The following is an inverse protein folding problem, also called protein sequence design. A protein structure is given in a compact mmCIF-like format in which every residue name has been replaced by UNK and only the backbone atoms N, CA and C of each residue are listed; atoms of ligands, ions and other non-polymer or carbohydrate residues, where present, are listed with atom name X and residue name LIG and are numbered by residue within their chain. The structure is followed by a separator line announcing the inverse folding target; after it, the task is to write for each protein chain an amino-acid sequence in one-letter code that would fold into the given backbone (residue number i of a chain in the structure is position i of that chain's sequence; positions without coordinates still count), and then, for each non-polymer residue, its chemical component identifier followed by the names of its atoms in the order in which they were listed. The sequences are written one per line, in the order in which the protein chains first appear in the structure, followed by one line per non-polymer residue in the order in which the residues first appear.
data_IF_614887727694
#
_entry.id   IF_614887727694
#
_cell.length_a   1.000
_cell.length_b   1.000
_cell.length_c   1.000
_cell.angle_alpha   90.00
_cell.angle_beta   90.00
_cell.angle_gamma   90.00
#
_symmetry.space_group_name_H-M   'P 1'
#
loop_
_entity.id
_entity.type
_entity.pdbx_description
1 polymer ?
#
# COMPACT_ATOMS: atom_id res chain seq x y z
N UNK A 1 4.04 61.19 48.82
CA UNK A 1 3.33 59.99 48.29
C UNK A 1 3.85 59.59 47.26
N UNK A 2 4.03 60.05 46.48
CA UNK A 2 4.62 59.55 44.72
C UNK A 2 6.01 58.81 45.08
N UNK A 3 6.90 59.21 45.31
CA UNK A 3 8.43 58.57 45.54
C UNK A 3 8.46 57.56 46.68
N UNK A 4 7.46 57.45 47.20
CA UNK A 4 7.26 55.70 47.77
C UNK A 4 6.51 55.14 46.93
N UNK A 5 6.62 55.06 45.85
CA UNK A 5 5.91 53.96 45.05
C UNK A 5 6.60 54.25 43.79
N UNK A 6 7.61 54.85 43.47
CA UNK A 6 8.17 54.12 42.38
C UNK A 6 9.83 53.74 42.85
N UNK A 7 10.10 53.54 44.21
CA UNK A 7 11.24 52.73 44.50
C UNK A 7 10.77 51.19 44.79
N UNK A 8 9.17 50.84 45.16
CA UNK A 8 8.11 49.47 45.16
C UNK A 8 8.55 48.60 43.87
N UNK A 9 8.56 49.28 43.12
CA UNK A 9 8.55 48.57 41.09
C UNK A 9 9.91 48.94 41.33
N UNK A 10 11.13 49.31 41.61
CA UNK A 10 12.14 48.69 41.11
C UNK A 10 12.51 47.91 42.32
N UNK A 11 12.24 47.29 42.99
CA UNK A 11 13.17 46.30 43.72
C UNK A 11 11.75 44.96 43.85
N UNK A 12 10.75 45.03 42.81
CA UNK A 12 10.11 44.07 42.49
C UNK A 12 10.42 43.67 41.65
N UNK A 13 11.26 43.86 40.67
CA UNK A 13 11.88 43.68 39.59
C UNK A 13 13.18 42.89 39.32
N UNK A 14 13.77 42.64 40.61
CA UNK A 14 15.49 42.27 40.43
C UNK A 14 14.44 40.78 41.61
N UNK A 15 13.36 40.31 41.63
CA UNK A 15 12.99 39.38 42.50
C UNK A 15 12.13 38.25 41.53
N UNK A 16 13.18 38.34 39.98
CA UNK A 16 13.14 37.09 38.76
C UNK A 16 14.18 35.91 39.49
N UNK A 17 14.00 35.41 40.72
CA UNK A 17 14.50 34.17 40.79
C UNK A 17 14.63 33.40 39.59
N UNK A 18 15.38 33.39 38.97
CA UNK A 18 16.31 32.33 37.88
C UNK A 18 16.03 31.06 38.49
N UNK A 19 15.07 29.71 38.10
CA UNK A 19 15.36 28.70 39.34
C UNK A 19 16.46 28.41 38.63
N UNK A 20 17.45 28.43 39.15
CA UNK A 20 19.06 27.33 39.46
C UNK A 20 18.35 26.27 39.67
N UNK A 21 18.34 25.00 38.61
CA UNK A 21 18.25 23.69 39.00
C UNK A 21 19.39 23.49 39.70
N UNK A 22 19.62 22.84 41.18
CA UNK A 22 20.86 22.56 41.91
C UNK A 22 21.22 21.46 41.41
N UNK A 23 22.23 20.57 41.32
CA UNK A 23 22.86 19.33 40.36
C UNK A 23 23.63 18.74 41.66
N UNK A 24 23.53 19.68 42.89
CA UNK A 24 24.37 18.35 44.08
C UNK A 24 23.14 17.75 44.76
N UNK A 25 23.90 16.69 45.28
CA UNK A 25 23.61 15.55 46.33
C UNK A 25 23.64 16.45 47.29
N UNK A 26 22.38 16.42 48.55
CA UNK A 26 22.71 16.84 49.85
C UNK A 26 23.56 15.96 50.55
N UNK A 27 24.40 17.06 50.82
CA UNK A 27 25.73 16.72 51.28
C UNK A 27 27.67 15.95 50.74
N UNK A 28 27.02 16.08 49.22
CA UNK A 28 28.58 16.17 48.49
C UNK A 28 28.47 17.42 47.52
N UNK A 29 29.29 17.97 47.63
CA UNK A 29 30.41 18.77 46.67
C UNK A 29 30.10 18.13 44.89
N UNK A 30 30.17 17.11 44.58
CA UNK A 30 29.79 16.49 43.89
C UNK A 30 28.94 16.79 42.68
N UNK A 31 29.16 17.42 41.79
CA UNK A 31 27.84 17.84 40.81
C UNK A 31 27.23 16.43 39.80
N UNK A 32 26.97 16.24 40.01
CA UNK A 32 26.03 15.04 39.10
C UNK A 32 25.32 15.59 38.22
N UNK A 33 26.41 15.95 37.07
CA UNK A 33 25.75 16.25 35.61
C UNK A 33 25.19 14.80 35.01
N UNK A 34 23.90 14.24 34.82
CA UNK A 34 23.86 13.27 34.18
C UNK A 34 24.36 12.82 33.32
N UNK A 35 25.11 11.54 33.10
CA UNK A 35 26.17 11.44 31.92
C UNK A 35 25.29 11.65 30.48
N UNK A 36 25.50 13.05 29.76
CA UNK A 36 24.28 12.95 29.06
C UNK A 36 24.47 12.01 27.51
N UNK A 37 23.34 11.57 27.54
CA UNK A 37 23.61 10.21 26.58
C UNK A 37 23.55 10.84 24.99
N UNK A 38 24.49 10.98 24.58
CA UNK A 38 24.99 11.72 23.04
C UNK A 38 24.18 11.15 22.48
N UNK A 39 23.23 9.85 22.38
CA UNK A 39 22.51 9.25 21.31
C UNK A 39 21.37 10.08 21.19
N UNK A 40 20.83 10.10 22.68
CA UNK A 40 19.35 10.44 22.84
C UNK A 40 19.66 12.19 22.65
N UNK A 41 20.61 12.75 22.92
CA UNK A 41 20.52 13.98 22.53
C UNK A 41 20.51 14.06 20.76
N UNK A 42 21.27 13.45 20.17
CA UNK A 42 21.25 13.27 18.65
C UNK A 42 19.46 13.23 18.24
N UNK A 43 18.76 12.10 18.34
CA UNK A 43 17.53 12.28 18.63
C UNK A 43 17.08 12.91 19.08
N UNK A 44 16.92 13.78 19.63
CA UNK A 44 15.88 14.97 19.76
C UNK A 44 16.63 15.86 18.85
N UNK A 45 17.84 16.39 18.44
CA UNK A 45 18.42 16.85 17.36
C UNK A 45 17.49 16.67 15.82
N UNK A 46 17.72 15.22 15.72
CA UNK A 46 17.00 14.49 14.36
C UNK A 46 15.88 15.02 14.84
N UNK A 47 14.97 14.97 15.63
CA UNK A 47 13.46 14.84 15.74
C UNK A 47 13.71 16.25 15.78
N UNK A 48 14.06 17.66 15.80
CA UNK A 48 13.90 18.88 15.12
C UNK A 48 14.21 18.88 13.96
N UNK A 49 15.24 18.49 13.43
CA UNK A 49 15.68 18.71 12.06
C UNK A 49 14.59 17.87 11.15
N UNK A 50 13.68 17.35 11.29
CA UNK A 50 12.67 16.53 10.57
C UNK A 50 11.71 17.50 10.65
N UNK A 51 11.17 18.04 11.66
CA UNK A 51 9.88 18.87 11.71
C UNK A 51 10.39 20.25 11.05
N UNK A 52 11.87 20.64 11.14
CA UNK A 52 12.22 21.81 10.30
C UNK A 52 11.61 21.76 9.11
N UNK A 53 12.60 20.44 8.55
CA UNK A 53 12.20 20.01 6.72
C UNK A 53 10.44 20.06 6.40
N UNK A 54 9.73 19.49 7.32
CA UNK A 54 8.40 19.45 7.09
C UNK A 54 7.71 20.93 7.31
N UNK A 55 8.26 21.44 7.72
CA UNK A 55 8.35 23.15 7.56
C UNK A 55 8.55 24.14 6.06
N UNK A 56 9.81 23.35 5.64
CA UNK A 56 10.51 23.98 4.70
C UNK A 56 11.65 24.50 4.93
N UNK A 57 11.96 24.93 6.29
CA UNK A 57 12.80 25.49 6.46
C UNK A 57 14.46 24.37 7.08
N UNK A 58 14.47 24.20 5.58
CA UNK A 58 16.31 23.59 5.56
C UNK A 58 17.45 24.30 6.12
N UNK A 59 17.54 25.17 6.41
CA UNK A 59 18.55 26.22 7.40
C UNK A 59 18.55 25.87 8.61
N UNK A 60 17.67 25.99 9.03
CA UNK A 60 17.18 24.72 10.66
C UNK A 60 17.56 23.50 10.92
N UNK A 61 16.74 22.60 9.63
CA UNK A 61 17.17 21.42 9.40
C UNK A 61 18.73 20.91 9.64
N UNK A 62 19.26 21.38 8.66
CA UNK A 62 20.70 20.97 8.18
C UNK A 62 21.26 21.14 9.84
N UNK A 63 21.41 22.51 10.37
CA UNK A 63 21.97 23.21 11.59
C UNK A 63 21.51 21.48 12.62
N UNK A 64 20.37 21.51 12.66
CA UNK A 64 19.70 20.54 14.19
C UNK A 64 20.70 19.28 13.83
N UNK A 65 20.23 18.76 12.37
CA UNK A 65 21.09 17.55 11.77
C UNK A 65 22.65 17.71 11.81
N UNK A 66 23.31 18.15 11.52
CA UNK A 66 25.12 18.45 11.64
C UNK A 66 25.02 18.61 12.90
N UNK A 67 24.62 18.98 14.18
CA UNK A 67 24.66 18.74 15.38
C UNK A 67 24.05 17.32 16.21
N UNK A 68 23.18 16.52 15.35
CA UNK A 68 23.03 15.39 15.66
C UNK A 68 24.15 14.68 15.21
N UNK A 69 24.74 14.94 14.06
CA UNK A 69 26.21 14.33 13.58
C UNK A 69 27.57 14.34 15.06
N UNK A 70 27.52 15.74 14.76
CA UNK A 70 28.91 15.94 16.29
C UNK A 70 28.63 15.36 17.22
N UNK A 71 27.24 14.70 17.73
CA UNK A 71 27.12 14.53 19.05
C UNK A 71 27.03 12.66 18.83
N UNK A 72 26.59 12.13 17.73
CA UNK A 72 26.89 10.98 17.65
C UNK A 72 26.75 10.53 15.58
N UNK A 73 27.91 10.48 15.41
CA UNK A 73 28.23 10.31 14.67
C UNK A 73 28.39 8.33 13.80
N UNK A 74 28.21 7.82 14.66
CA UNK A 74 28.18 6.47 14.12
C UNK A 74 26.45 6.03 14.38
N UNK A 75 25.69 6.80 14.82
CA UNK A 75 24.38 6.33 14.75
C UNK A 75 23.59 6.06 13.58
N UNK A 76 23.51 5.39 12.57
CA UNK A 76 22.33 5.11 11.73
C UNK A 76 21.39 6.34 11.52
N UNK A 77 20.54 6.39 12.22
CA UNK A 77 19.25 7.31 12.44
C UNK A 77 20.02 8.96 12.12
N UNK A 78 21.12 9.34 12.50
CA UNK A 78 21.41 10.46 11.72
C UNK A 78 22.09 10.52 10.35
N UNK A 79 22.38 9.83 10.45
CA UNK A 79 22.39 8.95 8.76
C UNK A 79 21.33 9.34 7.85
N UNK A 80 20.65 8.39 7.74
CA UNK A 80 19.08 8.66 7.37
C UNK A 80 18.31 9.88 7.42
N UNK A 81 18.40 10.57 8.81
CA UNK A 81 18.08 11.95 8.62
C UNK A 81 18.69 13.28 7.74
N UNK A 82 19.88 12.85 7.58
CA UNK A 82 20.55 13.32 6.73
C UNK A 82 20.30 13.59 5.20
N UNK A 83 20.52 11.91 4.68
CA UNK A 83 20.02 11.53 3.64
C UNK A 83 18.34 11.99 3.17
N UNK A 84 17.54 12.04 4.18
CA UNK A 84 16.30 12.78 3.80
C UNK A 84 16.23 14.16 3.58
N UNK A 85 17.62 15.02 4.31
CA UNK A 85 17.56 16.61 4.11
C UNK A 85 17.68 17.01 2.69
N UNK A 86 18.93 15.83 2.60
CA UNK A 86 20.09 16.30 1.19
C UNK A 86 18.48 15.60 0.12
N UNK A 87 17.94 14.64 0.25
CA UNK A 87 16.69 14.26 -0.76
C UNK A 87 16.01 15.56 -1.07
N UNK A 88 15.43 16.31 -0.09
CA UNK A 88 14.54 17.42 0.26
C UNK A 88 14.99 18.19 -0.91
N UNK A 89 16.60 18.94 -0.32
CA UNK A 89 17.22 20.18 -1.06
C UNK A 89 17.43 19.42 -2.46
N UNK A 90 17.32 18.26 -3.00
CA UNK A 90 17.93 17.77 -4.25
C UNK A 90 19.64 17.59 -4.78
N UNK A 91 20.13 17.10 -3.35
CA UNK A 91 21.41 17.44 -3.36
C UNK A 91 21.84 15.36 -3.48
N UNK A 92 21.24 14.98 -4.57
CA UNK A 92 20.95 13.76 -4.37
C UNK A 92 22.24 12.50 -4.40
N UNK A 93 23.51 12.85 -4.70
CA UNK A 93 25.11 12.50 -4.32
C UNK A 93 25.12 12.40 -3.16
N UNK A 94 24.62 13.24 -2.61
CA UNK A 94 24.76 13.43 -0.74
C UNK A 94 24.26 12.95 -0.25
N UNK A 95 23.11 12.10 -0.88
CA UNK A 95 21.77 11.72 -0.22
C UNK A 95 22.10 10.53 -0.59
N UNK A 96 22.46 9.90 -1.55
CA UNK A 96 22.75 8.77 -2.05
C UNK A 96 23.84 7.75 -0.81
N UNK A 97 25.01 8.66 -0.71
CA UNK A 97 26.14 8.66 0.33
C UNK A 97 25.65 8.40 1.59
N UNK A 98 24.99 9.52 2.48
CA UNK A 98 24.09 9.34 3.93
C UNK A 98 23.49 8.32 3.70
N UNK A 99 22.78 7.66 2.73
CA UNK A 99 21.81 6.03 2.93
C UNK A 99 22.84 5.13 2.86
N UNK A 100 23.50 5.13 2.17
CA UNK A 100 25.13 3.76 2.56
C UNK A 100 26.14 3.97 3.73
N UNK A 101 25.87 5.48 3.95
CA UNK A 101 26.73 5.16 5.41
C UNK A 101 25.63 4.66 6.61
N UNK A 102 24.40 5.05 6.56
CA UNK A 102 23.79 4.94 7.55
C UNK A 102 23.16 2.87 7.35
N UNK A 103 23.37 2.21 5.96
CA UNK A 103 23.63 0.85 5.95
C UNK A 103 24.89 0.11 6.53
N UNK A 104 25.64 1.24 6.01
CA UNK A 104 27.60 0.23 7.04
C UNK A 104 27.42 0.60 7.99
N UNK A 105 27.14 1.37 8.86
CA UNK A 105 26.64 1.64 10.44
C UNK A 105 25.94 0.58 10.84
N UNK A 106 24.46 0.76 10.54
CA UNK A 106 23.67 -0.56 11.28
C UNK A 106 22.93 -1.44 9.87
N UNK A 107 23.98 -2.76 9.67
CA UNK A 107 23.68 -3.83 8.54
C UNK A 107 22.14 -5.24 8.39
N UNK A 108 21.62 -4.12 10.35
CA UNK A 108 20.28 -4.93 10.29
C UNK A 108 19.28 -3.82 10.58
N UNK A 109 19.46 -2.72 10.67
CA UNK A 109 18.33 -1.74 10.78
C UNK A 109 17.51 -1.43 9.12
N UNK A 110 16.25 -2.08 9.47
CA UNK A 110 15.31 -2.13 8.15
C UNK A 110 14.75 -1.28 7.90
N UNK A 111 14.87 -0.08 8.55
CA UNK A 111 14.40 1.51 8.53
C UNK A 111 15.16 2.04 7.39
N UNK A 112 16.36 2.07 7.42
CA UNK A 112 17.37 2.20 6.72
C UNK A 112 17.37 1.37 5.01
N UNK A 113 17.30 0.26 5.21
CA UNK A 113 16.82 0.07 3.83
C UNK A 113 15.80 0.28 3.25
N UNK A 114 14.70 0.53 4.19
CA UNK A 114 13.16 1.25 3.56
C UNK A 114 13.19 1.94 2.98
N UNK A 115 14.06 3.22 3.61
CA UNK A 115 14.36 4.90 3.17
C UNK A 115 14.87 4.94 1.90
N UNK A 116 16.46 3.98 2.18
CA UNK A 116 16.73 4.27 0.61
C UNK A 116 16.42 3.49 -0.54
N UNK A 117 15.46 2.70 -0.27
CA UNK A 117 14.80 1.62 -1.59
C UNK A 117 13.51 2.98 -2.13
N UNK A 118 12.80 3.43 -1.05
CA UNK A 118 11.95 4.62 -1.51
C UNK A 118 12.68 6.24 -2.20
N UNK A 119 14.38 6.09 -1.60
CA UNK A 119 15.15 7.35 -2.66
C UNK A 119 15.29 6.70 -3.77
N UNK A 120 16.02 5.58 -4.01
CA UNK A 120 15.96 4.71 -5.06
C UNK A 120 15.45 5.10 -6.36
N UNK A 121 13.65 4.63 -5.88
CA UNK A 121 12.24 4.72 -6.86
C UNK A 121 12.41 6.08 -7.24
N UNK A 122 12.18 6.88 -6.16
CA UNK A 122 12.30 8.30 -6.78
C UNK A 122 13.35 8.97 -7.72
N UNK A 123 14.48 8.17 -7.72
CA UNK A 123 15.74 8.53 -8.71
C UNK A 123 15.48 7.35 -10.04
N UNK A 124 14.44 6.74 -10.08
CA UNK A 124 13.92 5.42 -11.23
C UNK A 124 15.01 4.31 -11.07
N UNK A 125 15.57 4.00 -10.31
CA UNK A 125 16.33 3.15 -10.15
C UNK A 125 15.91 1.85 -9.50
N UNK A 126 14.58 1.42 -10.12
CA UNK A 126 13.06 0.50 -9.88
C UNK A 126 13.72 -0.90 -9.60
N UNK A 127 14.77 -1.67 -9.59
CA UNK A 127 15.07 -2.78 -9.62
C UNK A 127 15.76 -2.99 -7.80
N UNK A 128 16.66 -2.02 -8.35
CA UNK A 128 17.36 -1.65 -6.88
C UNK A 128 16.64 -0.99 -5.78
N UNK A 129 15.84 -0.57 -5.95
CA UNK A 129 14.68 0.24 -4.64
C UNK A 129 14.03 -1.24 -4.30
N UNK A 130 13.22 -1.71 -5.36
CA UNK A 130 12.55 -3.16 -4.56
C UNK A 130 13.45 -3.86 -3.91
N UNK A 131 14.42 -4.40 -4.30
CA UNK A 131 15.64 -5.44 -3.43
C UNK A 131 15.74 -4.72 -2.04
N UNK A 132 16.07 -3.22 -2.43
CA UNK A 132 16.43 -2.78 -1.12
C UNK A 132 15.31 -3.16 -0.37
N UNK A 133 13.76 -2.60 -0.10
CA UNK A 133 12.73 -2.54 0.12
C UNK A 133 12.42 -4.17 0.74
N UNK A 134 12.43 -5.21 -0.02
CA UNK A 134 12.24 -6.49 0.32
C UNK A 134 13.41 -7.32 1.39
N UNK A 135 14.31 -6.81 0.77
CA UNK A 135 15.30 -6.26 2.10
C UNK A 135 14.99 -6.14 3.33
N UNK A 136 14.74 -5.14 3.51
CA UNK A 136 14.01 -4.33 4.90
C UNK A 136 12.69 -5.11 5.40
N UNK A 137 11.98 -5.72 4.49
CA UNK A 137 10.84 -6.73 4.90
C UNK A 137 11.62 -8.17 5.41
N UNK A 138 12.12 -8.57 5.05
CA UNK A 138 13.51 -9.78 5.68
C UNK A 138 14.05 -9.64 6.54
N UNK A 139 14.09 -8.50 7.50
CA UNK A 139 14.68 -8.17 8.73
C UNK A 139 14.12 -9.15 10.28
N UNK A 140 14.65 -9.21 11.31
CA UNK A 140 13.66 -9.90 11.99
C UNK A 140 13.24 -8.35 12.48
N UNK A 141 12.03 -8.63 13.27
CA UNK A 141 11.96 -7.53 13.86
C UNK A 141 10.90 -5.90 13.27
N UNK A 142 11.17 -5.95 12.14
CA UNK A 142 10.72 -4.82 11.37
C UNK A 142 9.33 -5.11 11.15
N UNK A 143 8.28 -4.08 11.52
CA UNK A 143 7.15 -3.80 12.02
C UNK A 143 6.53 -2.88 10.61
N UNK A 144 7.34 -2.11 10.45
CA UNK A 144 6.66 -1.52 8.82
C UNK A 144 6.84 -2.00 7.89
N UNK A 145 6.43 -3.31 7.48
CA UNK A 145 6.52 -4.31 6.61
C UNK A 145 5.38 -4.18 5.46
N UNK A 146 4.24 -3.49 5.78
CA UNK A 146 3.43 -2.51 5.33
C UNK A 146 3.56 -1.47 4.22
N UNK A 147 4.60 -0.51 4.82
CA UNK A 147 5.33 0.87 4.00
C UNK A 147 6.12 0.19 3.24
N UNK A 148 7.00 -0.50 3.53
CA UNK A 148 7.97 -0.87 2.08
C UNK A 148 7.15 -1.83 0.98
N UNK A 149 6.25 -2.49 1.74
CA UNK A 149 4.87 -3.24 0.42
C UNK A 149 4.39 -2.07 -0.47
N UNK A 150 3.96 -0.85 0.00
CA UNK A 150 3.14 0.05 -0.44
C UNK A 150 4.23 0.84 -1.46
N UNK A 151 5.27 1.33 -0.85
CA UNK A 151 6.36 1.77 -1.34
C UNK A 151 6.86 0.92 -2.53
N UNK A 152 7.31 -0.30 -2.35
CA UNK A 152 7.26 -1.05 -4.01
C UNK A 152 6.02 -0.73 -5.04
N UNK A 153 4.89 -1.13 -4.37
CA UNK A 153 3.82 -0.82 -5.28
C UNK A 153 3.76 0.59 -6.04
N UNK A 154 3.95 1.72 -5.15
CA UNK A 154 3.92 2.97 -5.97
C UNK A 154 4.73 2.94 -7.20
N UNK A 155 6.51 2.39 -6.67
CA UNK A 155 7.56 1.84 -7.56
C UNK A 155 7.06 1.47 -8.92
N UNK A 156 6.20 0.13 -8.59
CA UNK A 156 5.54 -0.67 -9.79
C UNK A 156 4.44 0.15 -10.66
N UNK A 157 3.61 0.96 -10.40
CA UNK A 157 2.72 2.50 -10.50
C UNK A 157 3.29 3.48 -11.78
N UNK A 158 4.86 3.91 -10.92
CA UNK A 158 5.78 4.57 -11.92
C UNK A 158 6.45 3.62 -13.04
N UNK A 159 6.48 2.50 -13.01
CA UNK A 159 6.87 1.93 -14.12
C UNK A 159 5.45 1.00 -15.18
N UNK A 160 4.29 1.51 -14.61
CA UNK A 160 3.40 1.53 -15.50
C UNK A 160 2.64 -0.12 -14.96
N UNK A 161 3.56 -0.74 -14.30
CA UNK A 161 3.50 -2.27 -13.59
C UNK A 161 2.03 -2.37 -12.92
N UNK A 162 0.41 -2.38 -13.48
CA UNK A 162 -0.06 -2.53 -12.05
C UNK A 162 -0.48 -3.63 -12.05
N UNK A 163 -0.12 -4.69 -12.44
CA UNK A 163 -0.14 -5.89 -11.71
C UNK A 163 0.45 -6.39 -10.69
N UNK A 164 1.67 -6.00 -10.72
CA UNK A 164 2.90 -6.07 -9.89
C UNK A 164 2.38 -5.07 -8.58
N UNK A 165 2.20 -4.04 -8.76
CA UNK A 165 1.61 -2.48 -8.17
C UNK A 165 0.37 -3.07 -6.96
N UNK A 166 -0.79 -3.73 -7.74
CA UNK A 166 -1.88 -4.30 -7.08
C UNK A 166 -1.38 -5.68 -6.34
N UNK A 167 -0.45 -6.24 -6.57
CA UNK A 167 -0.22 -7.45 -6.20
C UNK A 167 0.86 -7.01 -4.64
N UNK A 168 1.47 -6.02 -4.30
CA UNK A 168 2.12 -5.41 -3.30
C UNK A 168 1.46 -4.58 -2.87
N UNK A 169 0.13 -3.74 -3.38
CA UNK A 169 -0.67 -3.40 -2.53
C UNK A 169 -1.81 -4.04 -1.48
N UNK A 170 -1.64 -5.62 -1.78
CA UNK A 170 -2.78 -6.22 -1.35
C UNK A 170 -1.93 -7.03 -0.58
N UNK A 171 -0.36 -6.97 -0.44
CA UNK A 171 0.47 -7.29 0.65
C UNK A 171 0.31 -6.16 1.72
N UNK A 172 0.30 -5.18 1.48
CA UNK A 172 0.39 -4.01 2.18
C UNK A 172 -0.74 -4.10 3.23
N UNK A 173 -2.15 -4.65 2.74
CA UNK A 173 -3.38 -4.48 3.08
C UNK A 173 -3.36 -5.52 4.18
N UNK A 174 -2.58 -7.05 3.66
CA UNK A 174 -2.92 -7.69 4.54
C UNK A 174 -1.71 -7.28 6.20
N UNK A 175 -0.63 -7.26 5.73
CA UNK A 175 0.14 -6.51 6.88
C UNK A 175 -0.88 -5.42 7.94
N UNK A 176 -1.46 -4.12 7.12
CA UNK A 176 -1.74 -3.62 8.27
C UNK A 176 -3.26 -3.04 7.36
N UNK A 177 -4.20 -3.72 7.69
CA UNK A 177 -5.29 -4.04 7.13
C UNK A 177 -6.07 -2.59 7.39
N UNK A 178 -6.16 -1.87 7.94
CA UNK A 178 -6.59 -0.26 8.42
C UNK A 178 -5.77 0.90 7.93
N UNK A 179 -4.62 0.83 7.02
CA UNK A 179 -3.38 1.66 6.69
C UNK A 179 -4.16 1.94 5.07
N UNK A 180 -4.34 3.61 6.03
CA UNK A 180 -5.21 4.48 4.67
C UNK A 180 -4.98 4.97 3.48
N UNK A 181 -3.57 4.82 3.56
CA UNK A 181 -2.67 4.79 2.44
C UNK A 181 -3.12 3.74 1.36
N UNK A 182 -2.34 2.94 1.85
CA UNK A 182 -3.06 1.19 1.35
C UNK A 182 -4.14 0.87 0.97
N UNK A 183 -5.06 0.99 1.31
CA UNK A 183 -6.61 1.01 0.84
C UNK A 183 -6.99 2.13 0.06
N UNK A 184 -6.68 3.00 -0.10
CA UNK A 184 -6.49 4.42 -0.84
C UNK A 184 -5.92 4.21 -2.15
N UNK A 185 -4.47 3.52 -2.17
CA UNK A 185 -4.16 3.42 -3.57
C UNK A 185 -4.00 1.78 -4.29
N UNK A 186 -4.85 0.82 -3.48
CA UNK A 186 -5.19 -0.33 -3.71
C UNK A 186 -6.78 0.27 -4.39
N UNK A 187 -7.77 1.00 -4.09
CA UNK A 187 -8.49 1.35 -4.75
C UNK A 187 -8.58 1.74 -6.20
N UNK A 188 -7.78 3.00 -6.05
CA UNK A 188 -7.38 4.08 -7.41
C UNK A 188 -7.00 2.89 -8.42
N UNK A 189 -5.84 1.97 -7.98
CA UNK A 189 -5.62 0.74 -8.73
C UNK A 189 -6.79 -0.13 -9.37
N UNK A 190 -7.46 -0.54 -8.37
CA UNK A 190 -8.40 -1.35 -9.07
C UNK A 190 -9.81 -0.20 -9.92
N UNK A 191 -9.78 0.99 -9.32
CA UNK A 191 -10.59 1.78 -9.86
C UNK A 191 -10.12 1.67 -11.84
N UNK A 192 -8.57 2.16 -11.76
CA UNK A 192 -8.03 1.92 -13.10
C UNK A 192 -7.77 0.59 -13.64
N UNK A 193 -7.95 -0.42 -13.16
CA UNK A 193 -8.92 -1.81 -13.86
C UNK A 193 -10.10 -1.89 -13.88
N UNK A 194 -10.89 -1.11 -13.90
CA UNK A 194 -11.82 -0.92 -13.95
C UNK A 194 -13.09 -2.47 -12.77
N UNK A 195 -12.09 -2.90 -11.56
CA UNK A 195 -12.44 -3.47 -10.88
C UNK A 195 -13.48 -2.41 -9.74
N UNK A 196 -14.21 -2.06 -10.53
CA UNK A 196 -15.07 -0.98 -9.65
C UNK A 196 -15.62 -1.29 -8.14
N UNK A 197 -16.41 -2.45 -8.28
CA UNK A 197 -16.36 -3.13 -6.87
C UNK A 197 -15.82 -3.19 -5.66
N UNK A 198 -14.31 -3.50 -6.01
CA UNK A 198 -12.99 -4.11 -4.80
C UNK A 198 -12.99 -2.53 -4.83
N UNK A 199 -12.77 -1.50 -5.83
CA UNK A 199 -12.65 -0.19 -5.51
C UNK A 199 -13.68 0.49 -4.38
N UNK A 200 -14.73 0.41 -4.74
CA UNK A 200 -15.74 0.75 -3.73
C UNK A 200 -15.54 0.39 -2.54
N UNK A 201 -15.28 -1.01 -1.93
CA UNK A 201 -15.32 -1.50 -0.89
C UNK A 201 -13.98 -1.07 -0.34
N UNK A 202 -12.79 -0.84 -0.99
CA UNK A 202 -11.65 -0.36 -0.11
C UNK A 202 -11.88 1.51 0.20
N UNK A 203 -12.84 2.21 -0.35
CA UNK A 203 -12.97 3.22 -0.52
C UNK A 203 -13.66 3.34 0.95
N UNK A 204 -14.58 2.48 1.31
CA UNK A 204 -15.90 2.32 2.18
C UNK A 204 -15.19 1.87 3.28
N UNK A 205 -14.12 0.73 3.34
CA UNK A 205 -13.23 0.69 4.30
C UNK A 205 -12.43 1.76 4.85
N UNK A 206 -12.15 2.53 3.66
CA UNK A 206 -10.85 3.44 4.35
C UNK A 206 -11.01 4.58 4.88
N UNK A 207 -12.81 4.87 4.60
CA UNK A 207 -13.44 6.30 5.27
C UNK A 207 -14.24 5.94 6.61
N UNK A 208 -14.56 4.75 6.46
CA UNK A 208 -14.79 4.29 7.99
C UNK A 208 -13.35 3.96 9.12
N UNK A 209 -12.54 3.89 8.71
CA UNK A 209 -11.41 4.25 9.54
C UNK A 209 -10.39 5.30 9.16
N UNK A 210 -11.10 5.91 8.84
CA UNK A 210 -9.96 7.50 8.85
C UNK A 210 -10.26 8.78 8.44
N UNK A 211 -9.92 10.02 8.23
CA UNK A 211 -10.27 11.31 7.27
C UNK A 211 -11.19 11.07 6.11
N UNK A 212 -11.67 11.88 5.26
CA UNK A 212 -11.79 11.44 4.25
C UNK A 212 -11.31 12.95 3.88
N UNK A 213 -10.73 12.45 2.42
CA UNK A 213 -9.78 13.59 1.65
C UNK A 213 -10.73 14.04 0.04
N UNK A 214 -10.56 15.55 -0.37
CA UNK A 214 -10.82 15.38 -1.31
C UNK A 214 -10.69 15.01 -2.85
N UNK A 215 -9.66 14.14 -2.58
CA UNK A 215 -9.15 13.19 -3.50
C UNK A 215 -9.79 11.78 -3.13
N UNK A 216 -10.45 11.15 -2.41
CA UNK A 216 -10.82 10.14 -1.74
C UNK A 216 -12.53 10.31 -2.54
N UNK A 217 -12.87 11.60 -2.20
CA UNK A 217 -14.21 11.81 -2.43
C UNK A 217 -14.20 11.54 -3.98
N UNK A 218 -13.59 12.57 -5.04
CA UNK A 218 -13.03 12.14 -6.01
C UNK A 218 -13.22 10.98 -6.88
N UNK A 219 -12.80 10.29 -6.32
CA UNK A 219 -12.67 8.72 -6.73
C UNK A 219 -13.85 8.29 -6.34
N UNK A 220 -14.65 8.34 -5.40
CA UNK A 220 -15.95 7.95 -4.93
C UNK A 220 -16.67 8.44 -6.08
N UNK A 221 -17.06 9.95 -6.46
CA UNK A 221 -17.50 10.15 -7.28
C UNK A 221 -17.04 9.65 -9.11
N UNK A 222 -16.01 9.16 -9.54
CA UNK A 222 -15.87 8.67 -10.66
C UNK A 222 -16.46 7.03 -10.45
N UNK A 223 -15.95 6.80 -9.33
CA UNK A 223 -16.68 5.06 -9.22
C UNK A 223 -18.09 4.86 -9.30
N UNK A 224 -18.87 5.95 -8.68
CA UNK A 224 -20.07 6.15 -9.09
C UNK A 224 -20.35 6.20 -10.28
N UNK A 225 -19.91 7.15 -10.95
CA UNK A 225 -20.25 7.75 -12.40
C UNK A 225 -20.27 6.58 -13.05
N UNK A 226 -19.14 5.90 -12.95
CA UNK A 226 -18.95 4.54 -13.92
C UNK A 226 -19.85 3.42 -13.45
N UNK A 227 -20.53 3.51 -12.41
CA UNK A 227 -21.61 2.40 -11.81
C UNK A 227 -22.73 2.58 -12.74
N UNK A 228 -22.79 4.03 -12.82
CA UNK A 228 -24.22 4.89 -13.02
C UNK A 228 -25.21 4.77 -11.65
N UNK A 229 -24.69 4.66 -10.01
CA UNK A 229 -25.27 4.81 -8.90
C UNK A 229 -25.07 6.72 -8.71
N UNK A 230 -26.56 7.38 -9.39
CA UNK A 230 -26.80 9.00 -9.30
C UNK A 230 -26.91 8.89 -7.44
N UNK A 231 -27.01 8.22 -6.84
CA UNK A 231 -27.58 8.58 -5.62
C UNK A 231 -25.78 8.69 -4.87
N UNK A 232 -25.04 8.28 -4.84
CA UNK A 232 -23.28 8.32 -4.38
C UNK A 232 -22.89 9.31 -5.33
N UNK A 233 -23.16 8.95 -6.57
CA UNK A 233 -22.36 10.14 -7.16
C UNK A 233 -23.02 12.06 -6.94
N UNK A 234 -24.06 12.06 -6.30
CA UNK A 234 -24.64 12.92 -5.65
C UNK A 234 -24.14 13.77 -4.60
N UNK A 235 -24.19 12.82 -3.98
CA UNK A 235 -23.67 12.41 -2.00
C UNK A 235 -22.20 13.33 -2.38
N UNK A 236 -21.44 12.08 -3.37
CA UNK A 236 -20.04 12.54 -3.56
C UNK A 236 -19.84 14.15 -4.39
N UNK A 237 -20.39 14.37 -4.87
CA UNK A 237 -20.62 15.90 -5.37
C UNK A 237 -21.29 17.23 -4.55
N UNK A 238 -21.94 16.86 -3.47
CA UNK A 238 -22.35 17.72 -2.86
C UNK A 238 -21.15 17.61 -1.39
N UNK A 239 -20.65 16.29 -1.01
CA UNK A 239 -19.55 16.53 -0.09
C UNK A 239 -18.25 17.17 -0.79
N UNK A 240 -17.89 17.22 -2.07
CA UNK A 240 -16.63 17.84 -2.32
C UNK A 240 -17.00 19.52 -2.46
N UNK A 241 -18.35 19.61 -3.37
CA UNK A 241 -18.09 20.94 -3.75
C UNK A 241 -18.38 22.10 -1.96
N UNK A 242 -19.36 21.46 -1.29
CA UNK A 242 -19.33 22.10 0.17
C UNK A 242 -18.35 21.68 1.32
N UNK A 243 -17.73 21.04 1.74
CA UNK A 243 -16.96 20.47 2.37
C UNK A 243 -15.10 20.95 2.14
N UNK A 244 -14.93 20.86 0.50
CA UNK A 244 -13.72 21.27 0.15
C UNK A 244 -14.22 22.18 -0.95
N UNK A 245 -14.17 23.57 -0.97
CA UNK A 245 -14.98 24.01 -1.93
C UNK A 245 -13.73 25.04 -3.22
N UNK A 246 -12.59 24.53 -2.59
CA UNK A 246 -11.24 25.20 -2.65
C UNK A 246 -10.44 24.36 -3.22
N UNK A 247 -10.48 22.75 -2.93
CA UNK A 247 -10.08 21.54 -3.65
C UNK A 247 -9.71 21.38 -5.27
N UNK A 248 -8.26 21.25 -5.79
CA UNK A 248 -8.40 20.85 -7.02
C UNK A 248 -9.73 20.07 -7.54
N UNK A 249 -10.18 18.92 -6.71
CA UNK A 249 -10.76 18.10 -6.94
C UNK A 249 -12.44 18.60 -7.55
N UNK A 250 -12.66 19.68 -6.66
CA UNK A 250 -13.43 20.73 -6.60
C UNK A 250 -13.66 21.30 -7.83
N UNK A 251 -12.47 22.25 -8.25
CA UNK A 251 -12.11 22.63 -9.32
C UNK A 251 -12.27 21.59 -10.54
N UNK A 252 -11.90 20.11 -10.52
CA UNK A 252 -12.18 19.44 -11.91
C UNK A 252 -13.43 19.16 -11.94
N UNK A 253 -14.14 18.83 -11.07
CA UNK A 253 -15.86 18.51 -11.59
C UNK A 253 -16.84 19.63 -11.48
N UNK A 254 -16.19 20.95 -11.00
CA UNK A 254 -17.43 22.36 -11.47
C UNK A 254 -16.80 22.35 -12.79
N UNK A 255 -15.36 22.30 -13.37
CA UNK A 255 -15.02 22.73 -14.72
C UNK A 255 -15.46 21.33 -15.54
N UNK A 256 -16.21 20.25 -15.30
CA UNK A 256 -16.39 19.17 -15.71
C UNK A 256 -15.01 18.47 -16.61
N UNK A 257 -14.05 18.46 -16.03
CA UNK A 257 -12.60 18.40 -16.46
C UNK A 257 -12.13 17.01 -15.63
N UNK A 258 -13.30 15.85 -14.98
CA UNK A 258 -12.84 14.76 -14.86
C UNK A 258 -11.92 13.94 -15.47
N UNK A 259 -11.53 13.91 -16.42
CA UNK A 259 -10.54 13.24 -17.57
C UNK A 259 -9.37 13.66 -17.58
N UNK A 260 -9.13 14.88 -16.82
CA UNK A 260 -7.60 15.78 -16.29
C UNK A 260 -7.28 15.34 -14.77
N UNK A 261 -8.29 14.21 -14.19
CA UNK A 261 -8.11 14.00 -12.90
C UNK A 261 -6.86 12.84 -13.19
N UNK A 262 -6.32 12.78 -11.63
CA UNK A 262 -4.84 11.48 -11.83
C UNK A 262 -5.34 10.34 -12.19
N UNK A 263 -6.68 9.90 -11.66
CA UNK A 263 -7.07 8.55 -11.47
C UNK A 263 -7.76 8.32 -12.95
N UNK A 264 -8.25 9.29 -13.76
CA UNK A 264 -8.45 9.26 -15.49
C UNK A 264 -7.47 9.10 -15.99
N UNK A 265 -5.79 9.47 -15.51
CA UNK A 265 -4.57 9.62 -16.25
C UNK A 265 -4.47 8.08 -15.80
N UNK A 266 -4.41 7.84 -14.20
CA UNK A 266 -3.89 6.07 -13.94
C UNK A 266 -4.76 5.21 -14.97
N UNK A 267 -6.14 5.38 -15.12
CA UNK A 267 -6.85 4.58 -15.96
C UNK A 267 -6.77 4.74 -17.14
N UNK A 268 -5.82 5.36 -17.60
CA UNK A 268 -5.53 5.54 -19.63
C UNK A 268 -4.17 5.22 -19.45
N UNK A 269 -3.13 4.89 -18.32
CA UNK A 269 -2.01 4.65 -18.52
C UNK A 269 -2.28 3.07 -18.21
N UNK A 270 -3.10 2.72 -18.02
CA UNK A 270 -3.27 1.03 -17.51
C UNK A 270 -3.69 0.43 -18.91
N UNK A 271 -4.76 0.98 -19.71
CA UNK A 271 -5.22 1.08 -21.06
C UNK A 271 -4.50 0.89 -22.02
N UNK A 272 -3.54 1.60 -22.03
CA UNK A 272 -2.31 1.97 -22.57
C UNK A 272 -1.25 0.78 -22.66
N UNK A 273 -1.17 0.02 -21.52
CA UNK A 273 -0.22 -0.66 -20.76
C UNK A 273 -1.12 -1.98 -21.79
N UNK A 274 -2.56 -2.38 -21.22
CA UNK A 274 -3.23 -3.26 -21.92
C UNK A 274 -2.68 -3.53 -23.59
N UNK A 275 -3.30 -2.71 -24.42
CA UNK A 275 -2.58 -2.56 -26.00
C UNK A 275 -1.40 -2.74 -26.51
N UNK A 276 -0.57 -2.97 -25.67
CA UNK A 276 1.15 -2.88 -26.06
C UNK A 276 0.99 -4.45 -25.86
N UNK A 277 0.24 -5.01 -25.31
CA UNK A 277 0.90 -6.67 -24.72
C UNK A 277 0.55 -7.68 -25.67
N UNK A 278 1.21 -8.50 -26.18
CA UNK A 278 1.02 -9.17 -27.43
C UNK A 278 0.21 -10.31 -26.70
N UNK A 279 -0.43 -11.39 -28.08
CA UNK A 279 -1.56 -12.27 -27.96
C UNK A 279 -1.58 -13.14 -26.86
N UNK A 280 -0.44 -13.33 -26.72
CA UNK A 280 -0.15 -14.53 -25.62
C UNK A 280 0.77 -14.30 -24.21
N UNK A 281 0.43 -13.08 -23.49
CA UNK A 281 1.34 -12.77 -22.65
C UNK A 281 0.76 -11.97 -21.39
N UNK A 282 -0.53 -12.75 -21.36
CA UNK A 282 -1.99 -12.33 -20.54
C UNK A 282 -1.89 -13.97 -19.55
N UNK A 283 -1.32 -14.52 -19.19
CA UNK A 283 -0.70 -15.44 -18.31
C UNK A 283 -0.80 -13.96 -16.93
N UNK A 284 -1.67 -14.39 -16.02
CA UNK A 284 -1.73 -13.87 -15.16
C UNK A 284 -0.47 -14.33 -13.68
N UNK A 285 0.85 -13.77 -13.78
CA UNK A 285 1.68 -14.42 -13.23
C UNK A 285 1.21 -13.55 -11.67
N UNK A 286 0.69 -14.86 -11.43
CA UNK A 286 0.42 -14.49 -10.10
C UNK A 286 1.58 -15.31 -9.12
N UNK A 287 2.45 -15.02 -9.45
CA UNK A 287 3.64 -15.80 -8.97
C UNK A 287 4.11 -14.41 -7.91
N UNK A 288 3.55 -15.05 -6.08
CA UNK A 288 4.40 -14.62 -5.24
C UNK A 288 5.27 -13.87 -5.29
N UNK A 289 5.29 -12.40 -5.21
CA UNK A 289 6.60 -11.89 -5.13
C UNK A 289 8.02 -12.72 -4.61
N UNK A 290 8.63 -13.65 -5.34
CA UNK A 290 9.38 -14.54 -4.67
C UNK A 290 10.82 -14.10 -4.41
N UNK A 291 10.48 -13.98 -2.43
CA UNK A 291 11.40 -13.42 -1.94
C UNK A 291 12.64 -14.45 -2.02
N UNK A 292 13.38 -14.49 -2.81
CA UNK A 292 14.40 -15.16 -2.79
C UNK A 292 16.06 -14.42 -1.49
N UNK A 293 15.39 -15.60 -0.41
CA UNK A 293 16.47 -15.28 0.81
C UNK A 293 17.67 -15.94 0.56
N UNK A 294 18.42 -15.01 -0.38
CA UNK A 294 20.12 -15.70 -0.08
C UNK A 294 20.67 -15.32 1.14
N UNK A 295 20.91 -16.48 1.87
CA UNK A 295 21.25 -16.55 3.07
C UNK A 295 22.96 -16.41 2.41
N UNK A 296 23.75 -15.39 2.85
CA UNK A 296 25.47 -15.07 2.67
C UNK A 296 25.82 -16.43 3.49
N UNK A 297 26.72 -17.42 3.35
CA UNK A 297 26.65 -18.60 4.24
C UNK A 297 27.97 -17.79 4.63
N UNK A 298 28.40 -17.74 6.35
CA UNK A 298 29.58 -17.46 6.97
C UNK A 298 30.85 -18.62 6.12
N UNK A 299 31.95 -17.85 6.45
CA UNK A 299 33.54 -18.59 5.99
C UNK A 299 33.63 -20.25 6.80
N UNK A 300 33.93 -21.17 6.00
CA UNK A 300 34.04 -22.71 6.70
C UNK A 300 35.07 -22.69 7.12
N UNK A 301 35.03 -23.53 8.18
CA UNK A 301 36.02 -24.32 8.90
C UNK A 301 35.54 -25.60 9.06
N UNK A 302 36.52 -26.76 8.92
CA UNK A 302 36.10 -28.27 9.09
C UNK A 302 35.03 -29.69 8.52
N UNK A 303 35.96 -30.23 8.09
CA UNK A 303 35.90 -31.55 7.10
C UNK A 303 34.99 -32.53 8.31
N UNK A 304 33.98 -33.41 8.16
CA UNK A 304 34.45 -34.76 7.35
C UNK A 304 32.96 -35.17 7.23
N UNK A 305 33.41 -36.29 6.01
CA UNK A 305 32.96 -37.68 5.03
C UNK A 305 31.18 -38.03 5.06
N UNK A 306 30.86 -37.84 3.94
CA UNK A 306 30.14 -39.03 3.41
C UNK A 306 29.27 -40.19 3.72
N UNK A 307 28.14 -39.87 2.54
CA UNK A 307 27.44 -41.16 2.62
C UNK A 307 26.17 -40.70 1.87
N UNK A 308 25.98 -41.80 0.66
CA UNK A 308 25.01 -41.37 -0.39
C UNK A 308 24.70 -42.66 -0.76
N UNK A 309 22.88 -42.52 -0.59
CA UNK A 309 21.99 -43.60 -1.57
C UNK A 309 20.70 -44.25 -0.58
N UNK A 310 19.67 -44.71 -1.10
CA UNK A 310 19.01 -44.46 -2.34
C UNK A 310 17.80 -43.62 -2.41
N UNK A 311 17.42 -42.86 -3.97
CA UNK A 311 16.40 -43.26 -4.04
C UNK A 311 15.20 -44.12 -3.82
N UNK A 312 14.59 -44.91 -2.82
CA UNK A 312 12.93 -45.67 -2.72
C UNK A 312 11.86 -45.03 -2.04
N UNK A 313 11.67 -44.08 -2.10
CA UNK A 313 10.48 -43.51 -1.37
C UNK A 313 9.46 -42.30 -1.94
N UNK A 314 9.88 -42.56 -3.36
CA UNK A 314 8.77 -41.97 -4.04
C UNK A 314 7.73 -42.91 -4.98
N UNK A 315 7.60 -44.25 -4.20
CA UNK A 315 6.79 -44.77 -5.27
C UNK A 315 6.42 -45.82 -3.77
N UNK A 316 4.97 -45.56 -3.07
CA UNK A 316 4.30 -46.08 -2.21
C UNK A 316 3.61 -45.24 -0.95
N UNK A 317 2.76 -44.13 -1.76
CA UNK A 317 1.68 -43.57 -1.29
C UNK A 317 0.67 -43.46 -2.38
N UNK A 318 0.02 -44.61 -2.95
CA UNK A 318 -1.52 -44.71 -3.62
C UNK A 318 -2.26 -45.09 -2.36
N UNK A 319 -3.04 -44.15 -1.33
CA UNK A 319 -4.48 -44.73 -1.03
C UNK A 319 -4.91 -43.55 -0.61
N UNK A 320 -6.25 -43.21 -0.85
CA UNK A 320 -7.29 -42.69 -0.35
C UNK A 320 -6.88 -41.77 0.76
N UNK A 321 -6.86 -40.54 0.29
CA UNK A 321 -7.26 -39.70 1.87
C UNK A 321 -8.46 -39.60 1.72
N UNK A 322 -9.39 -40.11 2.62
CA UNK A 322 -10.08 -39.45 3.41
C UNK A 322 -10.08 -38.39 4.31
N UNK A 323 -11.21 -36.90 3.77
CA UNK A 323 -11.30 -35.86 3.30
C UNK A 323 -12.45 -35.46 5.17
N UNK A 324 -11.26 -34.93 6.05
CA UNK A 324 -11.88 -34.44 7.23
C UNK A 324 -12.48 -33.46 6.83
N UNK A 325 -13.84 -32.98 6.64
CA UNK A 325 -14.51 -31.69 6.39
C UNK A 325 -14.55 -30.66 7.83
N UNK A 326 -14.14 -29.31 7.49
CA UNK A 326 -14.44 -28.59 9.14
C UNK A 326 -15.61 -27.89 9.18
N UNK A 327 -15.94 -28.13 10.57
CA UNK A 327 -16.77 -26.99 10.77
C UNK A 327 -16.27 -25.98 11.77
N UNK A 328 -17.00 -25.41 11.85
CA UNK A 328 -17.04 -23.76 12.38
C UNK A 328 -17.89 -23.43 13.37
N UNK A 329 -18.34 -23.75 14.82
CA UNK A 329 -19.22 -22.76 15.15
C UNK A 329 -19.19 -21.33 15.37
N UNK A 330 -20.03 -20.73 15.13
CA UNK A 330 -20.23 -19.10 15.04
C UNK A 330 -20.07 -18.45 16.48
N UNK A 331 -19.45 -17.87 16.61
CA UNK A 331 -18.92 -17.10 17.80
C UNK A 331 -19.53 -15.50 17.69
N UNK A 332 -19.84 -14.93 19.29
CA UNK A 332 -20.27 -13.99 19.29
C UNK A 332 -19.64 -12.67 18.32
N UNK A 333 -20.41 -11.90 17.50
CA UNK A 333 -20.31 -10.92 16.66
C UNK A 333 -19.57 -11.64 15.60
N UNK A 334 -19.62 -12.85 15.14
CA UNK A 334 -19.08 -13.06 13.64
C UNK A 334 -19.62 -12.85 12.85
N UNK A 335 -19.51 -12.33 11.69
CA UNK A 335 -20.30 -12.47 10.36
C UNK A 335 -19.85 -13.64 9.22
N UNK A 336 -20.77 -13.95 8.33
CA UNK A 336 -20.09 -14.98 7.34
C UNK A 336 -19.09 -14.50 6.36
N UNK A 337 -18.91 -13.40 5.82
CA UNK A 337 -17.91 -12.47 5.51
C UNK A 337 -16.50 -13.08 6.69
N UNK A 338 -16.64 -12.71 7.96
CA UNK A 338 -15.09 -13.14 8.93
C UNK A 338 -14.96 -14.46 9.17
N UNK A 339 -15.72 -15.09 8.78
CA UNK A 339 -15.84 -16.71 8.96
C UNK A 339 -15.31 -16.71 7.24
N UNK A 340 -15.65 -16.75 6.15
CA UNK A 340 -14.84 -16.83 5.06
C UNK A 340 -13.81 -16.28 4.64
N UNK A 341 -13.21 -15.35 5.30
CA UNK A 341 -12.08 -14.85 5.24
C UNK A 341 -11.13 -15.77 6.31
N UNK A 342 -11.69 -15.84 7.16
CA UNK A 342 -10.62 -16.31 8.29
C UNK A 342 -10.27 -17.88 7.73
N UNK A 343 -11.36 -18.72 7.15
CA UNK A 343 -10.84 -19.98 6.34
C UNK A 343 -10.63 -20.05 4.83
N UNK A 344 -10.28 -18.91 4.17
CA UNK A 344 -10.12 -18.45 3.08
C UNK A 344 -10.89 -19.32 1.83
N UNK A 345 -12.31 -19.00 1.96
CA UNK A 345 -13.52 -19.71 1.48
C UNK A 345 -14.28 -18.58 1.00
N UNK A 346 -14.98 -18.50 0.33
CA UNK A 346 -16.20 -17.35 -0.44
C UNK A 346 -17.53 -17.30 0.58
N UNK A 347 -18.11 -16.01 0.71
CA UNK A 347 -19.57 -16.43 1.59
C UNK A 347 -19.87 -16.97 0.55
N UNK A 348 -20.14 -17.18 -0.51
CA UNK A 348 -21.11 -18.04 -1.55
C UNK A 348 -21.15 -19.65 -1.21
N UNK A 349 -19.99 -19.94 -1.29
CA UNK A 349 -18.97 -21.02 -0.60
C UNK A 349 -19.84 -21.74 0.82
N UNK A 350 -19.87 -20.75 1.66
CA UNK A 350 -20.26 -21.20 2.83
C UNK A 350 -21.80 -21.27 2.94
N UNK A 351 -22.37 -20.42 2.27
CA UNK A 351 -23.78 -19.91 2.24
C UNK A 351 -24.50 -21.19 1.14
N UNK A 352 -23.71 -22.11 0.08
CA UNK A 352 -23.90 -23.12 -0.71
C UNK A 352 -23.92 -24.43 0.12
N UNK A 353 -22.62 -24.28 0.88
CA UNK A 353 -22.79 -25.68 1.84
C UNK A 353 -23.41 -25.54 3.39
N UNK A 354 -24.51 -24.55 3.46
CA UNK A 354 -25.31 -24.80 4.67
C UNK A 354 -26.47 -24.79 4.12
N UNK A 355 -26.77 -24.67 3.06
CA UNK A 355 -27.93 -24.47 2.57
C UNK A 355 -29.11 -23.31 3.18
N UNK A 356 -27.95 -22.19 3.28
CA UNK A 356 -28.64 -20.76 3.68
C UNK A 356 -29.49 -19.73 2.48
N UNK A 357 -29.81 -18.96 2.64
CA UNK A 357 -30.46 -18.26 2.03
C UNK A 357 -29.99 -16.84 2.27
N UNK A 358 -29.58 -16.54 1.01
CA UNK A 358 -29.33 -14.97 0.83
C UNK A 358 -29.69 -13.90 1.78
N UNK A 359 -28.18 -13.18 2.74
CA UNK A 359 -28.59 -12.60 3.43
C UNK A 359 -29.50 -13.07 4.90
N UNK A 360 -29.41 -14.11 4.90
CA UNK A 360 -29.82 -15.00 6.23
C UNK A 360 -28.42 -14.76 7.13
N UNK A 361 -28.91 -14.22 8.45
CA UNK A 361 -28.33 -13.88 9.60
C UNK A 361 -28.13 -15.04 10.32
N UNK A 362 -26.43 -15.07 10.65
CA UNK A 362 -26.22 -15.97 11.62
C UNK A 362 -25.85 -15.85 13.18
N UNK A 363 -26.04 -16.88 13.48
CA UNK A 363 -26.11 -16.79 15.22
C UNK A 363 -25.09 -17.44 15.90
N UNK A 364 -25.10 -17.12 17.30
CA UNK A 364 -24.18 -17.65 17.91
C UNK A 364 -24.61 -18.99 18.18
N UNK A 365 -23.74 -19.35 18.66
CA UNK A 365 -23.39 -21.39 18.52
C UNK A 365 -23.73 -22.15 17.22
N UNK A 366 -24.20 -21.50 15.89
CA UNK A 366 -24.63 -22.36 14.71
C UNK A 366 -23.17 -23.27 14.48
N UNK A 367 -23.56 -24.11 13.93
CA UNK A 367 -22.65 -24.55 13.17
C UNK A 367 -22.51 -24.75 11.82
N UNK A 368 -21.22 -23.66 11.03
CA UNK A 368 -21.34 -24.44 9.63
C UNK A 368 -20.21 -25.05 9.04
N UNK A 369 -20.54 -25.32 8.47
CA UNK A 369 -19.67 -26.65 7.14
C UNK A 369 -18.65 -25.31 5.90
N UNK A 370 -17.01 -25.54 6.30
CA UNK A 370 -16.12 -24.71 5.56
C UNK A 370 -15.85 -25.44 4.98
N UNK A 371 -16.48 -26.27 4.18
CA UNK A 371 -15.31 -26.94 3.51
C UNK A 371 -14.12 -28.06 3.52
N UNK A 372 -13.69 -28.54 2.26
CA UNK A 372 -12.08 -29.34 2.53
C UNK A 372 -10.88 -27.90 2.49
N UNK A 373 -9.89 -28.31 3.36
CA UNK A 373 -8.75 -27.56 3.28
C UNK A 373 -7.49 -28.23 2.07
N UNK A 374 -7.64 -27.87 0.59
CA UNK A 374 -6.98 -28.21 -0.43
C UNK A 374 -7.79 -27.44 -1.74
N UNK A 375 -8.20 -26.09 -1.73
CA UNK A 375 -8.20 -25.54 -2.63
C UNK A 375 -7.22 -24.79 -3.63
N UNK A 376 -6.20 -24.98 -3.86
CA UNK A 376 -5.25 -24.12 -4.81
C UNK A 376 -6.57 -23.62 -5.83
N UNK A 377 -6.40 -21.80 -5.74
CA UNK A 377 -7.53 -21.10 -6.13
C UNK A 377 -7.95 -21.98 -7.69
N UNK A 378 -9.41 -21.91 -7.94
CA UNK A 378 -10.05 -22.25 -9.37
C UNK A 378 -10.51 -20.52 -9.12
N UNK A 379 -9.81 -19.73 -10.11
CA UNK A 379 -11.02 -18.18 -9.74
C UNK A 379 -12.43 -19.01 -10.55
N UNK A 380 -12.99 -18.67 -10.33
CA UNK A 380 -14.19 -18.57 -11.26
C UNK A 380 -13.77 -18.59 -12.80
N UNK A 381 -14.19 -19.40 -13.40
CA UNK A 381 -14.52 -19.07 -14.81
C UNK A 381 -15.48 -18.50 -15.35
N UNK A 382 -15.34 -17.09 -15.52
CA UNK A 382 -16.35 -16.18 -16.12
C UNK A 382 -17.07 -16.95 -17.51
N UNK A 383 -18.54 -16.79 -17.75
CA UNK A 383 -18.28 -17.70 -19.02
C UNK A 383 -18.56 -16.56 -19.78
N UNK A 384 -18.31 -16.64 -20.95
CA UNK A 384 -17.08 -15.85 -21.67
C UNK A 384 -18.60 -15.71 -22.46
N UNK A 385 -19.85 -14.96 -22.84
CA UNK A 385 -20.87 -15.60 -23.80
C UNK A 385 -19.77 -15.50 -25.05
N UNK A 386 -20.56 -15.78 -26.55
CA UNK A 386 -20.00 -15.77 -27.65
C UNK A 386 -20.38 -13.92 -28.24
N UNK A 387 -21.55 -13.79 -27.78
CA UNK A 387 -21.88 -12.38 -28.26
C UNK A 387 -22.42 -11.43 -26.50
N UNK A 388 -22.30 -9.95 -26.78
CA UNK A 388 -22.55 -9.75 -25.52
C UNK A 388 -23.43 -8.27 -26.29
N UNK A 389 -24.56 -8.22 -26.07
CA UNK A 389 -25.42 -6.63 -26.28
C UNK A 389 -24.81 -5.30 -25.23
N UNK A 390 -24.52 -4.62 -26.13
CA UNK A 390 -24.02 -3.63 -25.48
C UNK A 390 -24.90 -2.77 -24.42
N UNK A 391 -24.84 -2.26 -23.71
CA UNK A 391 -25.82 -1.74 -22.55
C UNK A 391 -25.30 0.07 -22.39
N UNK A 392 -26.38 0.39 -21.89
CA UNK A 392 -26.30 2.01 -21.92
C UNK A 392 -24.66 2.21 -20.93
N UNK A 393 -24.08 3.04 -21.18
CA UNK A 393 -22.64 3.76 -20.68
C UNK A 393 -21.78 2.30 -20.51
N UNK A 394 -21.81 1.39 -21.69
CA UNK A 394 -20.35 0.87 -22.09
C UNK A 394 -19.73 1.36 -22.69
N UNK A 395 -18.17 1.08 -22.20
CA UNK A 395 -17.42 0.59 -23.14
C UNK A 395 -16.41 -0.32 -23.84
N UNK A 396 -15.87 -0.52 -24.41
CA UNK A 396 -15.10 -1.82 -24.87
C UNK A 396 -14.33 -2.30 -23.92
N UNK A 397 -13.46 -1.23 -23.46
CA UNK A 397 -12.53 -1.54 -21.90
C UNK A 397 -13.53 -1.83 -20.94
N UNK A 398 -14.52 -1.91 -20.16
CA UNK A 398 -15.56 -2.33 -19.74
C UNK A 398 -15.96 -3.60 -19.84
N UNK A 399 -15.48 -3.81 -21.32
CA UNK A 399 -16.29 -5.55 -21.13
C UNK A 399 -15.33 -5.67 -21.47
N UNK A 400 -14.57 -5.68 -21.98
CA UNK A 400 -12.52 -6.51 -21.65
C UNK A 400 -12.52 -7.16 -20.50
N UNK A 401 -12.75 -6.11 -19.60
CA UNK A 401 -12.36 -6.26 -18.04
C UNK A 401 -13.57 -7.29 -17.52
N UNK A 402 -14.66 -6.82 -17.89
CA UNK A 402 -15.59 -7.76 -17.59
C UNK A 402 -15.91 -9.07 -17.81
N UNK A 403 -15.72 -9.48 -18.89
CA UNK A 403 -15.42 -10.86 -19.41
C UNK A 403 -14.10 -11.50 -19.66
N UNK A 404 -12.72 -10.75 -19.44
CA UNK A 404 -11.26 -11.10 -19.15
C UNK A 404 -10.86 -11.38 -20.31
N UNK A 405 -11.35 -10.86 -21.51
CA UNK A 405 -10.92 -10.61 -22.52
C UNK A 405 -10.42 -9.91 -23.27
N UNK A 406 -9.33 -9.99 -23.91
CA UNK A 406 -7.88 -9.24 -24.55
C UNK A 406 -8.97 -7.91 -24.94
N UNK A 407 -8.28 -6.28 -24.63
CA UNK A 407 -9.30 -5.39 -25.61
C UNK A 407 -8.65 -5.55 -26.88
N UNK A 408 -7.25 -5.84 -27.53
CA UNK A 408 -6.84 -6.01 -28.42
C UNK A 408 -7.37 -7.00 -29.62
N UNK A 409 -7.79 -8.31 -28.12
CA UNK A 409 -8.40 -9.39 -29.52
C UNK A 409 -10.27 -8.56 -29.97
N UNK A 410 -10.95 -7.98 -28.77
CA UNK A 410 -12.49 -7.37 -28.63
C UNK A 410 -12.23 -6.68 -29.71
N UNK A 411 -11.00 -5.66 -29.78
CA UNK A 411 -11.41 -4.68 -30.99
C UNK A 411 -11.06 -5.55 -32.37
N UNK A 412 -9.75 -6.60 -32.15
CA UNK A 412 -9.97 -6.97 -33.95
C UNK A 412 -11.20 -7.77 -34.22
N UNK A 413 -11.64 -8.84 -33.44
CA UNK A 413 -12.90 -9.44 -33.23
C UNK A 413 -14.39 -8.86 -33.94
N UNK A 414 -14.18 -7.89 -33.46
CA UNK A 414 -15.64 -6.98 -33.90
C UNK A 414 -15.14 -5.66 -34.95
N UNK A 415 -13.94 -6.12 -35.26
CA UNK A 415 -13.27 -4.82 -36.60
C UNK A 415 -13.40 -3.48 -36.22
N UNK A 416 -13.10 -3.08 -34.90
CA UNK A 416 -13.30 -1.64 -33.99
C UNK A 416 -11.90 -1.34 -33.64
N UNK A 417 -11.70 0.33 -33.38
CA UNK A 417 -10.61 1.20 -33.07
C UNK A 417 -10.83 0.96 -31.98
N UNK A 418 -10.01 2.09 -30.98
CA UNK A 418 -10.43 2.45 -29.79
C UNK A 418 -11.41 3.68 -30.24
N UNK A 419 -11.00 4.29 -31.27
CA UNK A 419 -12.12 5.56 -31.32
C UNK A 419 -13.43 5.25 -31.92
N UNK A 420 -13.86 3.66 -32.36
CA UNK A 420 -15.07 3.00 -33.05
C UNK A 420 -15.97 3.72 -32.21
N UNK A 421 -17.22 4.21 -32.57
CA UNK A 421 -18.43 4.58 -31.48
C UNK A 421 -19.07 2.93 -31.08
N UNK A 422 -19.65 2.82 -30.35
CA UNK A 422 -19.87 1.61 -29.72
C UNK A 422 -21.74 2.29 -29.34
N UNK A 423 -22.49 1.57 -29.54
CA UNK A 423 -23.79 2.09 -28.92
C UNK A 423 -25.02 1.11 -28.24
N UNK A 424 -25.61 1.62 -27.43
CA UNK A 424 -26.25 0.90 -26.35
C UNK A 424 -26.96 -0.12 -27.76
N UNK A 425 -27.10 -1.36 -27.01
CA UNK A 425 -27.80 -2.36 -28.38
C UNK A 425 -26.93 -3.21 -29.74
N UNK A 426 -26.60 -2.64 -29.66
CA UNK A 426 -25.52 -3.17 -30.49
C UNK A 426 -24.52 -4.32 -30.09
N UNK A 427 -24.60 -5.68 -30.75
CA UNK A 427 -24.45 -6.97 -30.41
C UNK A 427 -22.64 -6.75 -31.05
N UNK A 428 -21.55 -7.12 -30.16
CA UNK A 428 -20.13 -7.47 -29.91
C UNK A 428 -19.97 -9.08 -29.93
N UNK A 429 -18.39 -9.38 -30.57
CA UNK A 429 -18.32 -10.48 -30.27
C UNK A 429 -17.28 -10.37 -29.29
N UNK A 430 -17.53 -11.46 -28.38
CA UNK A 430 -16.27 -12.09 -27.06
C UNK A 430 -15.33 -12.77 -27.43
N UNK A 431 -15.75 -13.92 -28.22
CA UNK A 431 -15.14 -14.70 -28.86
C UNK A 431 -14.29 -14.88 -30.20
N UNK A 432 -13.96 -15.87 -30.72
CA UNK A 432 -13.15 -15.37 -31.73
C UNK A 432 -14.64 -15.92 -33.33
N UNK A 433 -14.80 -14.98 -33.65
CA UNK A 433 -15.90 -14.96 -34.84
C UNK A 433 -15.41 -16.23 -35.76
N UNK A 434 -14.23 -16.56 -35.83
CA UNK A 434 -13.87 -17.51 -36.84
C UNK A 434 -13.87 -19.03 -36.36
N UNK A 435 -13.64 -18.94 -34.96
CA UNK A 435 -13.68 -20.38 -34.24
C UNK A 435 -15.31 -20.88 -34.08
N UNK A 436 -16.37 -19.80 -34.17
CA UNK A 436 -17.67 -20.05 -34.37
C UNK A 436 -18.60 -20.94 -35.46
N UNK A 437 -17.55 -20.28 -36.93
CA UNK A 437 -18.43 -20.53 -37.97
C UNK A 437 -18.25 -22.40 -38.13
N UNK A 438 -17.83 -22.97 -37.49
CA UNK A 438 -17.38 -24.26 -37.58
C UNK A 438 -18.06 -25.95 -36.71
#
# INVERSE_FOLDING_TARGET
MQKLRLLACVVFSLQLAACVTETTVVGSDRQIRPKMDQKEAARTRIALGINYLQRGDNAQAKFNLEKAKSLAPELAEVHNAMAYYYQQVAEFEAAEHSYKTALDLEPDNADSYNNYGAFLCQRGKYEQAEQLLLQAISRPGYIRAADSYENIALCRLEQKDFVQAKAYLDLSVKHNASRPSALFNLASVNYAMADLLAAQVLLDRMQSASQISPRSVLLSYLIAQEQQDYSRMQNAEQLLLTTYPQSQESLLLSQGKLNESEFSQLRQDYKQQLLQQPAEQVKTDTGQPKIKITRKKPPVTGATESKVLPATLAAQMQSQAETVAVQHQVQQDESLYGIAERYSVTISDIISWNSLRDNQPIVKGQILWIGQQAHRQIEPQIEVPERYQIQYGDTLFRISMRYRVKLTSLLQWNNLTEQSPIRAGQFIYLKDPAQLEL
#
